data_IF_046564280827
#
_entry.id   IF_046564280827
#
_cell.length_a   1.000
_cell.length_b   1.000
_cell.length_c   1.000
_cell.angle_alpha   90.00
_cell.angle_beta   90.00
_cell.angle_gamma   90.00
#
_symmetry.space_group_name_H-M   'P 1'
#
loop_
_entity.id
_entity.type
_entity.pdbx_description
1 polymer ?
#
# COMPACT_ATOMS: atom_id res chain seq x y z
N UNK A 1 33.93 -3.94 -24.36
CA UNK A 1 33.57 -4.02 -22.81
C UNK A 1 32.41 -4.17 -22.64
N UNK A 2 32.25 -5.38 -22.01
CA UNK A 2 30.53 -6.10 -21.96
C UNK A 2 30.26 -5.27 -20.48
N UNK A 3 29.31 -4.51 -20.58
CA UNK A 3 28.95 -3.59 -18.93
C UNK A 3 27.79 -5.01 -18.43
N UNK A 4 28.57 -5.66 -17.34
CA UNK A 4 27.66 -6.34 -16.56
C UNK A 4 26.61 -5.97 -15.93
N UNK A 5 25.32 -6.03 -16.32
CA UNK A 5 24.29 -5.39 -15.77
C UNK A 5 24.17 -6.22 -14.42
N UNK A 6 24.01 -5.52 -13.35
CA UNK A 6 23.86 -6.00 -12.00
C UNK A 6 22.49 -6.91 -11.91
N UNK A 7 22.80 -8.31 -12.34
CA UNK A 7 21.22 -8.80 -12.32
C UNK A 7 20.50 -8.97 -11.06
N UNK A 8 19.54 -7.80 -10.61
CA UNK A 8 18.62 -7.34 -9.46
C UNK A 8 17.40 -8.58 -9.54
N UNK A 9 18.01 -9.69 -9.01
CA UNK A 9 16.83 -10.69 -7.99
C UNK A 9 15.65 -10.11 -7.32
N UNK A 10 13.98 -10.42 -8.15
CA UNK A 10 12.61 -9.96 -7.07
C UNK A 10 12.45 -10.86 -6.99
N UNK A 11 11.37 -10.56 -5.64
CA UNK A 11 10.47 -12.02 -4.89
C UNK A 11 9.75 -11.94 -6.21
N UNK A 12 9.21 -13.12 -6.44
CA UNK A 12 8.14 -14.02 -7.09
C UNK A 12 6.76 -13.02 -6.98
N UNK A 13 6.30 -13.40 -5.51
CA UNK A 13 5.16 -12.40 -5.48
C UNK A 13 5.01 -10.95 -5.53
N UNK A 14 6.59 -10.66 -5.04
CA UNK A 14 6.63 -9.26 -5.15
C UNK A 14 6.40 -8.54 -7.02
N UNK A 15 6.91 -9.40 -7.96
CA UNK A 15 6.81 -9.31 -9.37
C UNK A 15 5.27 -9.34 -9.45
N UNK A 16 4.46 -10.40 -9.43
CA UNK A 16 3.24 -11.01 -9.43
C UNK A 16 2.49 -9.63 -9.36
N UNK A 17 2.31 -9.00 -8.59
CA UNK A 17 2.17 -7.75 -7.43
C UNK A 17 2.68 -6.64 -7.89
N UNK A 18 3.48 -6.05 -8.94
CA UNK A 18 3.81 -5.08 -9.50
C UNK A 18 3.22 -4.80 -11.27
N UNK A 19 3.22 -6.29 -11.24
CA UNK A 19 2.44 -6.90 -12.95
C UNK A 19 0.82 -7.11 -12.96
N UNK A 20 0.47 -6.05 -11.59
CA UNK A 20 -0.95 -6.09 -11.31
C UNK A 20 -1.81 -7.71 -11.28
N UNK A 21 -1.23 -8.94 -11.39
CA UNK A 21 -1.86 -10.07 -11.02
C UNK A 21 -2.41 -10.10 -10.25
N UNK A 22 -1.64 -9.93 -8.98
CA UNK A 22 -2.84 -9.97 -7.43
C UNK A 22 -1.78 -8.76 -6.46
N UNK A 23 -2.33 -9.06 -5.08
CA UNK A 23 -1.70 -8.35 -4.18
C UNK A 23 -0.67 -9.27 -3.63
N UNK A 24 0.23 -8.89 -3.13
CA UNK A 24 1.55 -9.72 -2.76
C UNK A 24 1.33 -11.28 -1.86
N UNK A 25 0.22 -11.23 -0.62
CA UNK A 25 -0.60 -11.85 -0.36
C UNK A 25 -1.07 -13.28 -1.40
N UNK A 26 -1.82 -12.26 -2.12
CA UNK A 26 -3.04 -13.04 -3.24
C UNK A 26 -1.96 -13.57 -4.38
N UNK A 27 -0.85 -12.96 -4.70
CA UNK A 27 0.57 -14.07 -5.35
C UNK A 27 1.06 -14.84 -4.62
N UNK A 28 1.25 -15.06 -3.34
CA UNK A 28 1.81 -16.12 -2.43
C UNK A 28 0.70 -17.36 -2.59
N UNK A 29 -0.79 -17.07 -2.25
CA UNK A 29 -1.68 -18.09 -2.51
C UNK A 29 -1.58 -18.93 -4.18
N UNK A 30 -0.88 -18.19 -5.16
CA UNK A 30 -1.42 -18.50 -6.38
C UNK A 30 0.02 -19.45 -6.18
N UNK A 31 0.85 -19.12 -5.75
CA UNK A 31 2.10 -20.05 -6.14
C UNK A 31 2.03 -21.42 -5.03
N UNK A 32 1.31 -21.35 -3.97
CA UNK A 32 0.98 -22.96 -3.16
C UNK A 32 0.14 -23.77 -3.59
N UNK A 33 -0.49 -22.86 -4.55
CA UNK A 33 -1.75 -23.63 -5.26
C UNK A 33 -1.40 -24.35 -6.69
N UNK A 34 -0.16 -23.51 -6.70
CA UNK A 34 0.67 -23.51 -8.37
C UNK A 34 0.08 -23.79 -9.54
N UNK A 35 -0.25 -22.90 -9.32
CA UNK A 35 -0.75 -22.05 -10.30
C UNK A 35 0.14 -21.11 -11.42
N UNK A 36 1.59 -20.63 -10.86
CA UNK A 36 2.65 -20.39 -11.33
C UNK A 36 3.53 -21.05 -12.03
N UNK A 37 3.85 -20.81 -13.27
CA UNK A 37 4.90 -21.50 -13.82
C UNK A 37 5.86 -20.39 -13.75
N UNK A 38 7.63 -20.94 -14.19
CA UNK A 38 8.48 -20.03 -14.12
C UNK A 38 9.64 -21.29 -14.91
N UNK A 39 9.63 -20.46 -15.87
CA UNK A 39 10.68 -21.39 -17.07
C UNK A 39 10.43 -22.64 -17.61
N UNK A 40 8.89 -22.79 -17.79
CA UNK A 40 8.31 -24.29 -17.86
C UNK A 40 7.88 -25.01 -16.17
N UNK A 41 8.22 -24.82 -15.31
CA UNK A 41 8.33 -25.60 -14.14
C UNK A 41 7.11 -24.65 -13.39
N UNK A 42 6.21 -25.30 -12.66
CA UNK A 42 5.22 -25.20 -11.63
C UNK A 42 6.02 -25.06 -10.19
N UNK A 43 5.79 -23.67 -10.04
CA UNK A 43 6.13 -23.31 -8.90
C UNK A 43 5.40 -23.45 -7.63
N UNK A 44 5.88 -24.01 -6.13
CA UNK A 44 5.10 -24.11 -4.98
C UNK A 44 5.38 -23.19 -3.90
N UNK A 45 7.09 -23.19 -3.36
CA UNK A 45 7.59 -22.98 -2.64
C UNK A 45 7.68 -21.11 -2.47
N UNK A 46 7.43 -20.28 -1.72
CA UNK A 46 7.05 -18.70 -0.94
C UNK A 46 8.61 -18.50 -1.05
N UNK A 47 8.45 -16.96 -0.88
CA UNK A 47 9.92 -16.47 -1.13
C UNK A 47 11.27 -16.81 -2.32
N UNK A 48 10.69 -17.61 -3.68
CA UNK A 48 11.45 -17.77 -4.50
C UNK A 48 12.14 -16.71 -5.10
N UNK A 49 12.90 -16.09 -5.68
CA UNK A 49 13.91 -14.86 -6.25
C UNK A 49 13.60 -15.38 -8.28
N UNK A 50 13.31 -14.74 -8.76
CA UNK A 50 13.22 -14.78 -10.23
C UNK A 50 14.05 -13.32 -11.30
N UNK A 51 14.58 -13.62 -11.95
CA UNK A 51 14.93 -12.37 -12.70
C UNK A 51 13.85 -12.09 -13.82
N UNK A 52 13.24 -10.39 -13.79
CA UNK A 52 12.73 -10.17 -14.37
C UNK A 52 12.65 -9.63 -16.12
N UNK A 53 13.79 -10.05 -16.29
CA UNK A 53 14.14 -9.76 -17.43
C UNK A 53 14.79 -10.94 -18.45
N UNK A 54 14.91 -12.18 -17.85
CA UNK A 54 15.64 -13.18 -18.42
C UNK A 54 14.28 -14.20 -18.11
N UNK A 55 13.84 -14.56 -16.90
CA UNK A 55 12.61 -15.31 -16.62
C UNK A 55 11.36 -15.31 -17.52
N UNK A 56 10.76 -16.29 -18.19
CA UNK A 56 9.33 -16.86 -18.32
C UNK A 56 8.91 -17.07 -17.14
N UNK A 57 7.65 -16.08 -17.16
CA UNK A 57 6.61 -16.36 -16.14
C UNK A 57 5.65 -16.43 -16.42
N UNK A 58 4.63 -17.33 -15.91
CA UNK A 58 3.01 -17.58 -16.67
C UNK A 58 2.38 -17.94 -15.79
N UNK A 59 1.00 -17.69 -15.46
CA UNK A 59 -0.48 -17.70 -14.15
C UNK A 59 -1.38 -18.20 -15.17
N UNK A 60 -1.64 -19.06 -14.51
CA UNK A 60 -2.52 -20.20 -15.31
C UNK A 60 -2.63 -20.03 -17.13
N UNK A 61 -1.46 -20.34 -17.49
CA UNK A 61 -1.13 -20.62 -18.97
C UNK A 61 -0.97 -19.53 -19.38
N UNK A 62 -1.44 -18.11 -18.78
CA UNK A 62 -1.03 -16.96 -19.70
C UNK A 62 0.16 -15.92 -19.38
N UNK A 63 1.07 -15.56 -19.94
CA UNK A 63 2.07 -15.19 -19.90
C UNK A 63 2.77 -13.74 -19.47
N UNK A 64 2.82 -13.29 -18.11
CA UNK A 64 2.64 -12.38 -17.88
C UNK A 64 3.01 -11.22 -18.68
N UNK A 65 2.18 -10.01 -18.80
CA UNK A 65 2.70 -8.84 -19.15
C UNK A 65 4.17 -7.94 -18.56
N UNK A 66 4.54 -7.04 -19.19
CA UNK A 66 5.50 -6.36 -18.56
C UNK A 66 4.76 -5.21 -17.60
N UNK A 67 5.80 -4.56 -16.82
CA UNK A 67 5.38 -3.79 -15.83
C UNK A 67 4.17 -2.41 -16.71
N UNK A 68 2.86 -2.72 -16.31
CA UNK A 68 2.42 -1.13 -16.43
C UNK A 68 2.86 0.07 -16.45
N UNK A 69 2.45 0.99 -16.80
CA UNK A 69 2.98 2.90 -16.13
C UNK A 69 2.61 2.69 -14.60
N UNK A 70 3.22 3.50 -14.20
CA UNK A 70 3.35 3.81 -12.58
C UNK A 70 2.09 4.98 -12.50
N UNK A 71 0.85 4.59 -11.92
CA UNK A 71 -0.45 5.66 -11.79
C UNK A 71 -0.63 6.42 -10.76
N UNK A 72 -0.73 7.35 -10.37
CA UNK A 72 -0.88 8.07 -9.05
C UNK A 72 -2.02 8.96 -8.92
N UNK A 73 -3.01 8.49 -7.96
CA UNK A 73 -4.14 9.07 -7.69
C UNK A 73 -4.17 9.35 -6.15
N UNK A 74 -4.68 11.20 -6.49
CA UNK A 74 -5.22 11.96 -5.04
C UNK A 74 -6.72 11.38 -5.06
N UNK A 75 -7.34 10.64 -4.11
CA UNK A 75 -8.44 10.12 -3.66
C UNK A 75 -8.91 11.27 -2.33
N UNK A 76 -10.15 12.02 -2.58
CA UNK A 76 -10.59 12.70 -1.24
C UNK A 76 -11.66 11.39 -0.74
N UNK A 77 -10.96 10.73 0.19
CA UNK A 77 -11.49 9.77 1.30
C UNK A 77 -13.07 9.84 1.36
N UNK A 78 -14.16 9.78 1.51
CA UNK A 78 -15.52 10.13 2.07
C UNK A 78 -15.62 9.32 3.49
N UNK A 79 -16.14 9.97 4.32
CA UNK A 79 -16.22 9.06 5.71
C UNK A 79 -17.38 7.83 5.18
N UNK A 80 -17.55 6.97 6.50
CA UNK A 80 -18.03 5.47 5.94
C UNK A 80 -17.49 4.71 5.23
N UNK A 81 -16.13 4.64 4.45
CA UNK A 81 -15.64 3.95 3.85
C UNK A 81 -14.24 3.36 4.32
N UNK A 82 -13.99 2.27 4.31
CA UNK A 82 -13.12 1.43 4.87
C UNK A 82 -11.54 1.54 3.19
N UNK A 83 -10.88 2.36 4.37
CA UNK A 83 -9.32 2.10 3.62
C UNK A 83 -8.70 0.98 3.05
N UNK A 84 -9.81 -0.13 2.22
CA UNK A 84 -8.76 -1.61 1.60
C UNK A 84 -9.69 -1.67 0.31
N UNK A 85 -9.15 -2.34 -0.12
CA UNK A 85 -9.28 -3.20 -1.45
C UNK A 85 -10.22 -3.98 -1.44
N UNK A 86 -10.92 -5.12 -0.54
CA UNK A 86 -11.55 -5.50 -0.56
C UNK A 86 -11.85 -5.66 0.88
N UNK A 87 -13.38 -6.04 1.37
CA UNK A 87 -13.74 -6.24 2.41
C UNK A 87 -14.76 -7.65 2.39
N UNK A 88 -14.32 -8.21 3.40
CA UNK A 88 -15.46 -9.34 4.03
C UNK A 88 -16.54 -9.93 3.89
N UNK A 89 -16.94 -8.77 4.73
CA UNK A 89 -18.01 -7.95 5.28
C UNK A 89 -19.07 -7.48 4.56
N UNK A 90 -18.54 -6.88 3.10
CA UNK A 90 -19.12 -6.39 2.23
C UNK A 90 -19.53 -4.71 2.30
N UNK A 91 -18.91 -4.48 3.35
CA UNK A 91 -18.82 -2.77 3.48
C UNK A 91 -17.83 -2.10 2.49
N UNK A 92 -18.48 -0.61 2.32
CA UNK A 92 -18.28 -0.09 1.14
C UNK A 92 -16.68 0.33 1.72
N UNK A 93 -15.30 0.29 0.43
CA UNK A 93 -13.92 0.19 0.14
C UNK A 93 -13.87 1.26 -0.62
N UNK A 94 -12.44 1.57 -0.81
CA UNK A 94 -12.01 2.38 -1.40
C UNK A 94 -11.74 2.15 -2.74
N UNK A 95 -12.08 0.54 -2.91
CA UNK A 95 -12.05 0.05 -4.24
C UNK A 95 -13.11 -0.04 -5.19
N UNK A 96 -14.46 0.29 -4.37
CA UNK A 96 -15.57 0.68 -5.21
C UNK A 96 -16.11 1.84 -6.08
N UNK A 97 -15.01 2.32 -5.69
CA UNK A 97 -14.54 4.19 -6.30
C UNK A 97 -13.30 4.18 -7.79
N UNK A 98 -12.75 3.25 -7.45
CA UNK A 98 -11.92 2.67 -8.21
C UNK A 98 -12.00 2.75 -9.97
N UNK A 99 -13.74 2.13 -10.08
CA UNK A 99 -14.30 1.78 -11.66
C UNK A 99 -13.30 1.21 -12.69
N UNK A 100 -12.92 2.24 -13.59
CA UNK A 100 -12.49 1.88 -14.15
C UNK A 100 -11.04 2.34 -15.06
N UNK A 101 -10.42 2.13 -13.89
CA UNK A 101 -8.90 2.15 -13.53
C UNK A 101 -8.22 0.60 -14.48
N UNK A 102 -7.34 0.73 -15.40
CA UNK A 102 -6.99 -0.36 -16.25
C UNK A 102 -5.96 -1.06 -15.78
N UNK A 103 -5.52 -0.63 -14.13
CA UNK A 103 -4.68 -1.37 -13.74
C UNK A 103 -4.79 -1.36 -11.90
N UNK A 104 -4.25 -2.27 -11.10
CA UNK A 104 -4.61 -2.77 -10.35
C UNK A 104 -3.50 -1.56 -9.44
N UNK A 105 -4.68 -1.00 -8.58
CA UNK A 105 -3.95 0.15 -7.64
C UNK A 105 -4.39 -0.17 -6.17
N UNK A 106 -3.52 0.56 -5.01
CA UNK A 106 -3.80 0.14 -3.61
C UNK A 106 -3.43 1.62 -3.15
N UNK A 107 -4.08 1.66 -1.76
CA UNK A 107 -3.97 2.85 -1.01
C UNK A 107 -2.58 3.09 -0.39
N UNK A 108 -1.88 4.18 -0.31
CA UNK A 108 -0.33 4.59 0.28
C UNK A 108 -1.05 5.01 2.30
N UNK A 109 -1.01 4.04 3.18
CA UNK A 109 -1.76 4.43 4.34
C UNK A 109 -2.92 4.01 4.07
N UNK A 110 -3.52 4.59 5.49
CA UNK A 110 -5.00 4.29 5.82
C UNK A 110 -5.45 5.46 6.59
N UNK A 111 -6.98 6.01 6.49
CA UNK A 111 -7.79 6.54 7.09
C UNK A 111 -8.99 6.02 7.54
N UNK A 112 -9.32 6.15 8.79
CA UNK A 112 -10.57 5.29 9.57
C UNK A 112 -11.71 5.07 8.88
N UNK A 113 -12.45 4.50 8.85
CA UNK A 113 -13.86 4.08 8.71
C UNK A 113 -14.68 6.13 8.41
N UNK A 114 -14.60 6.60 9.76
CA UNK A 114 -15.02 7.97 9.87
C UNK A 114 -14.53 9.12 9.66
N UNK A 115 -12.90 8.86 8.98
CA UNK A 115 -12.11 9.54 8.85
C UNK A 115 -12.36 9.86 7.16
N UNK A 116 -11.94 11.50 6.65
CA UNK A 116 -12.50 11.73 5.46
C UNK A 116 -11.10 12.34 4.99
N UNK A 117 -10.71 12.90 3.78
CA UNK A 117 -9.11 13.68 3.48
C UNK A 117 -8.54 12.82 2.30
N UNK A 118 -7.59 13.75 2.12
CA UNK A 118 -6.41 12.99 1.05
C UNK A 118 -6.03 11.00 1.55
N UNK A 119 -5.97 10.72 0.68
CA UNK A 119 -5.78 9.10 0.38
C UNK A 119 -4.90 9.42 -1.14
N UNK A 120 -3.90 8.44 -1.35
CA UNK A 120 -3.08 8.40 -2.38
C UNK A 120 -3.40 7.23 -2.53
N UNK A 121 -3.90 6.62 -3.82
CA UNK A 121 -3.59 4.70 -4.43
C UNK A 121 -2.58 4.99 -5.83
N UNK A 122 -2.06 4.12 -5.73
CA UNK A 122 -0.67 3.47 -6.64
C UNK A 122 -1.04 2.08 -7.55
N UNK A 123 -0.03 1.49 -8.04
CA UNK A 123 0.76 0.71 -8.47
C UNK A 123 1.87 0.62 -8.21
N UNK A 124 2.55 1.68 -8.02
CA UNK A 124 3.57 2.06 -7.75
C UNK A 124 4.38 1.56 -5.86
N UNK A 125 4.50 0.28 -5.77
CA UNK A 125 5.12 -0.21 -4.68
C UNK A 125 6.41 0.69 -3.84
N UNK A 126 7.40 0.75 -5.03
CA UNK A 126 8.75 1.38 -4.58
C UNK A 126 8.05 3.39 -3.98
N UNK A 127 7.15 3.59 -4.53
CA UNK A 127 6.83 5.04 -4.01
C UNK A 127 6.18 5.17 -2.88
N UNK A 128 5.05 4.12 -2.70
CA UNK A 128 4.22 3.60 -1.55
C UNK A 128 4.90 3.43 -0.17
N UNK A 129 6.59 2.57 -0.49
CA UNK A 129 7.41 2.14 0.43
C UNK A 129 7.62 3.58 1.18
N UNK A 130 8.03 4.52 0.07
CA UNK A 130 9.20 5.88 0.10
C UNK A 130 7.94 6.63 1.34
N UNK A 131 7.09 7.08 0.93
CA UNK A 131 5.91 7.35 1.59
C UNK A 131 5.20 7.11 3.17
N UNK A 132 5.53 5.76 3.30
CA UNK A 132 5.03 5.12 4.62
C UNK A 132 6.41 5.11 5.45
N UNK A 133 7.02 4.82 5.05
CA UNK A 133 8.32 4.48 5.79
C UNK A 133 8.64 5.37 6.53
N UNK A 134 8.43 4.54 8.01
CA UNK A 134 9.05 5.93 9.20
C UNK A 134 10.55 6.69 8.88
N UNK A 135 11.24 6.51 8.25
CA UNK A 135 13.01 6.95 8.00
C UNK A 135 12.90 7.97 7.17
N UNK A 136 11.59 7.59 6.61
CA UNK A 136 11.37 9.07 5.14
C UNK A 136 10.22 10.34 5.56
N UNK A 137 10.15 10.02 7.17
CA UNK A 137 9.40 10.86 7.90
C UNK A 137 8.54 12.41 7.33
N UNK A 138 8.19 11.50 5.50
CA UNK A 138 6.76 12.02 5.36
C UNK A 138 5.81 12.84 6.42
N UNK A 139 5.51 14.20 6.35
CA UNK A 139 4.78 14.74 7.60
C UNK A 139 3.66 14.23 6.86
N UNK A 140 1.94 14.11 7.86
CA UNK A 140 0.93 14.12 7.51
C UNK A 140 0.62 14.75 8.61
N UNK A 141 -0.52 15.52 8.11
CA UNK A 141 -1.07 17.07 8.73
C UNK A 141 -2.75 16.32 8.80
N UNK A 142 -3.01 16.57 10.21
CA UNK A 142 -4.98 15.90 10.43
C UNK A 142 -4.80 17.56 11.25
N UNK A 143 -6.37 17.61 10.65
CA UNK A 143 -7.65 18.44 11.50
C UNK A 143 -8.08 17.49 12.00
N UNK A 144 -8.31 17.66 13.68
CA UNK A 144 -9.29 17.08 14.08
C UNK A 144 -10.40 17.55 14.96
N UNK A 145 -11.47 17.39 15.08
CA UNK A 145 -12.37 18.06 15.83
C UNK A 145 -12.46 17.28 17.49
N UNK A 146 -12.99 17.70 18.15
CA UNK A 146 -12.90 17.19 19.29
C UNK A 146 -13.93 17.74 19.83
N UNK A 147 -14.83 16.98 21.15
CA UNK A 147 -15.69 17.02 21.64
C UNK A 147 -14.67 17.74 23.37
N UNK A 148 -15.69 19.00 23.70
CA UNK A 148 -15.30 19.99 24.57
C UNK A 148 -13.87 20.68 24.14
N UNK A 149 -13.20 21.10 25.16
CA UNK A 149 -11.70 21.86 25.06
C UNK A 149 -10.44 21.12 25.72
N UNK A 150 -9.06 20.84 24.90
CA UNK A 150 -7.87 20.18 25.40
C UNK A 150 -7.68 20.49 26.62
N UNK A 151 -7.17 20.34 27.48
CA UNK A 151 -5.94 21.27 28.68
C UNK A 151 -4.93 20.99 27.53
N UNK A 152 -4.31 22.32 28.47
CA UNK A 152 -2.62 22.72 27.88
C UNK A 152 -1.93 21.05 28.08
N UNK A 153 -2.09 20.51 29.58
CA UNK A 153 -1.23 19.41 30.05
C UNK A 153 -1.73 17.69 28.64
N UNK A 154 -2.75 17.88 28.13
CA UNK A 154 -2.93 16.84 27.33
C UNK A 154 -2.07 17.13 25.52
N UNK A 155 -2.18 18.56 25.25
CA UNK A 155 -1.59 19.00 24.15
C UNK A 155 -0.15 18.74 24.20
N UNK A 156 0.70 19.05 25.62
CA UNK A 156 1.72 18.48 25.61
C UNK A 156 2.26 17.55 25.87
N UNK A 157 1.21 16.52 26.36
CA UNK A 157 1.33 15.02 26.26
C UNK A 157 1.48 14.64 24.64
N UNK A 158 0.25 14.60 23.82
CA UNK A 158 0.59 14.75 22.25
C UNK A 158 1.77 15.28 21.55
N UNK A 159 2.39 16.31 21.95
CA UNK A 159 4.07 16.88 21.40
C UNK A 159 5.28 15.70 22.25
N UNK A 160 5.08 15.09 23.61
CA UNK A 160 5.82 14.42 24.46
C UNK A 160 6.15 12.81 24.10
N UNK A 161 4.61 12.98 23.47
CA UNK A 161 4.51 11.12 22.98
C UNK A 161 3.51 10.56 24.32
N UNK A 162 2.67 9.57 23.38
CA UNK A 162 1.44 8.86 24.00
C UNK A 162 1.86 6.99 23.16
N UNK A 163 1.80 7.05 24.25
CA UNK A 163 1.54 5.16 24.50
C UNK A 163 -0.02 4.82 23.43
N UNK A 164 0.84 3.94 22.76
CA UNK A 164 -1.10 3.38 22.06
C UNK A 164 -0.02 1.93 21.74
N UNK A 165 -1.20 0.93 21.45
CA UNK A 165 -0.47 -0.56 21.21
C UNK A 165 0.23 -0.42 20.19
N UNK A 166 1.15 -1.23 20.14
CA UNK A 166 2.43 -0.98 19.74
C UNK A 166 3.46 -0.23 19.24
N UNK A 167 3.60 0.78 20.42
CA UNK A 167 4.52 1.66 20.53
C UNK A 167 4.44 3.42 20.83
N UNK A 168 5.03 4.27 21.14
CA UNK A 168 5.06 5.50 21.94
C UNK A 168 4.82 6.03 20.48
N UNK A 169 3.77 7.34 20.21
CA UNK A 169 4.05 7.92 19.41
C UNK A 169 3.75 9.57 19.67
N UNK A 170 4.34 9.99 18.76
CA UNK A 170 4.59 11.53 18.86
C UNK A 170 3.91 12.94 17.80
N UNK A 171 3.17 13.65 17.84
CA UNK A 171 3.26 15.18 17.26
C UNK A 171 4.20 15.70 16.92
N UNK A 172 4.89 15.96 15.68
CA UNK A 172 5.69 16.82 15.69
C UNK A 172 5.03 18.03 15.58
N UNK A 173 3.65 18.83 15.48
CA UNK A 173 3.52 19.94 15.80
C UNK A 173 1.57 19.35 16.23
N UNK A 174 1.66 20.44 16.73
CA UNK A 174 -0.04 20.93 17.26
C UNK A 174 -0.49 22.35 17.90
N UNK A 175 -1.35 22.61 16.88
CA UNK A 175 -2.08 24.03 16.78
C UNK A 175 -3.49 23.91 17.49
N UNK A 176 -4.11 24.40 18.18
CA UNK A 176 -5.23 24.93 18.29
C UNK A 176 -5.67 26.21 17.15
N UNK A 177 -6.55 25.74 16.36
CA UNK A 177 -7.47 26.04 15.29
C UNK A 177 -8.60 27.56 15.88
N UNK A 178 -8.64 28.65 15.51
CA UNK A 178 -9.92 29.57 16.23
C UNK A 178 -10.81 29.26 15.20
N UNK A 179 -12.17 29.16 15.68
CA UNK A 179 -13.37 28.96 15.36
C UNK A 179 -13.46 28.33 13.43
N UNK A 180 -14.48 27.40 13.86
CA UNK A 180 -15.03 26.49 13.03
C UNK A 180 -16.14 26.24 13.58
#
# INVERSE_FOLDING_TARGET
MTMTSSTKLVRLNKLLAERGIASRRGADKMIEEGMVVVNGKKVYELGIKVNPNVDKISVDGKTIKGKSENIYIMFNKPKNVNTSMNDPLGRVTVADFMGEIPVRVFPIGRLDWDSEGLLILTNDGEYAQKVMHPKKEVTKTYHVKLEGQPQLYQIKKLLSGVAIPGGKVKAKHVEKLKGV
#
